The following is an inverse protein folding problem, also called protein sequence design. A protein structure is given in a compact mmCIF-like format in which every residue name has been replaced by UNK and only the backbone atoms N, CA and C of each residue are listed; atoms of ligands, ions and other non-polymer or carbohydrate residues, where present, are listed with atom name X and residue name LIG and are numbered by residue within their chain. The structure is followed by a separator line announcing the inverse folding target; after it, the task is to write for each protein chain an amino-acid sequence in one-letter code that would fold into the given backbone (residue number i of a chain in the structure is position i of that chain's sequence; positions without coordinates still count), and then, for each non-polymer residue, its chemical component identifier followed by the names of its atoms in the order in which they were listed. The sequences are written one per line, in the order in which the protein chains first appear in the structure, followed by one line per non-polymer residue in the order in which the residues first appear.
data_IF_614139992129
#
_entry.id   IF_614139992129
#
_cell.length_a   1.000
_cell.length_b   1.000
_cell.length_c   1.000
_cell.angle_alpha   90.00
_cell.angle_beta   90.00
_cell.angle_gamma   90.00
#
_symmetry.space_group_name_H-M   'P 1'
#
loop_
_entity.id
_entity.type
_entity.pdbx_description
1 polymer ?
#
# COMPACT_ATOMS: atom_id res chain seq x y z
N UNK A 1 -3.53 6.36 0.09
CA UNK A 1 -2.26 6.75 -0.50
C UNK A 1 -1.79 5.88 -1.79
N UNK A 2 -0.76 6.72 -2.43
CA UNK A 2 -0.01 6.33 -3.75
C UNK A 2 1.26 6.24 -4.07
N UNK A 3 1.47 5.21 -4.90
CA UNK A 3 2.72 4.75 -4.87
C UNK A 3 3.24 5.21 -6.35
N UNK A 4 4.32 5.94 -6.50
CA UNK A 4 5.10 6.45 -7.35
C UNK A 4 6.35 5.75 -8.13
N UNK A 5 5.72 4.98 -9.50
CA UNK A 5 6.65 3.93 -9.92
C UNK A 5 6.44 3.94 -11.57
N UNK A 6 7.36 3.82 -12.13
CA UNK A 6 7.27 3.35 -13.30
C UNK A 6 7.61 2.07 -13.79
N UNK A 7 7.32 1.14 -12.77
CA UNK A 7 7.47 -0.29 -12.74
C UNK A 7 6.18 -1.03 -13.00
N UNK A 8 6.28 -2.09 -13.80
CA UNK A 8 5.00 -3.08 -14.37
C UNK A 8 4.04 -3.64 -13.34
N UNK A 9 4.46 -3.90 -12.01
CA UNK A 9 3.86 -4.42 -11.14
C UNK A 9 4.00 -3.60 -9.62
N UNK A 10 2.90 -3.54 -9.06
CA UNK A 10 2.89 -2.88 -7.33
C UNK A 10 1.70 -3.52 -6.78
N UNK A 11 2.74 -3.83 -5.26
CA UNK A 11 2.30 -4.79 -4.05
C UNK A 11 2.32 -3.83 -3.12
N UNK A 12 1.01 -3.88 -2.39
CA UNK A 12 1.07 -2.94 -0.93
C UNK A 12 1.38 -4.31 -0.13
N UNK A 13 2.42 -3.43 0.86
CA UNK A 13 2.41 -4.33 2.23
C UNK A 13 2.29 -3.45 3.33
N UNK A 14 1.44 -3.67 4.35
CA UNK A 14 1.04 -3.91 5.66
C UNK A 14 2.08 -4.39 6.86
N UNK A 15 2.72 -3.62 7.39
CA UNK A 15 3.40 -4.26 8.64
C UNK A 15 4.90 -5.27 8.09
N UNK A 16 5.42 -4.85 6.86
CA UNK A 16 6.18 -5.59 6.02
C UNK A 16 5.55 -7.39 5.84
N UNK A 17 4.49 -7.10 5.99
CA UNK A 17 3.28 -8.13 5.12
C UNK A 17 2.61 -8.01 3.75
N UNK A 18 2.34 -9.02 2.74
CA UNK A 18 1.07 -8.59 1.95
C UNK A 18 -0.13 -7.85 2.63
N UNK A 19 -0.41 -7.01 2.27
CA UNK A 19 -1.41 -5.98 2.27
C UNK A 19 -2.77 -7.04 2.22
N UNK A 20 -3.64 -7.46 3.30
CA UNK A 20 -5.36 -8.13 3.17
C UNK A 20 -6.20 -6.95 2.89
N UNK A 21 -6.70 -6.80 1.31
CA UNK A 21 -7.62 -6.18 1.75
C UNK A 21 -8.75 -6.57 1.97
N UNK A 22 -9.77 -5.30 2.63
CA UNK A 22 -10.92 -5.17 3.72
C UNK A 22 -11.66 -4.44 2.32
N UNK A 23 -12.97 -5.42 3.16
CA UNK A 23 -14.47 -4.36 2.60
C UNK A 23 -13.71 -2.63 1.93
N UNK A 24 -13.82 -2.03 2.90
CA UNK A 24 -13.26 -0.63 3.25
C UNK A 24 -11.95 -0.07 2.29
N UNK A 25 -11.23 -1.14 1.82
CA UNK A 25 -10.02 -0.41 0.92
C UNK A 25 -10.62 -0.74 -0.62
N UNK A 26 -9.80 -0.34 -1.40
CA UNK A 26 -10.01 -0.57 -3.03
C UNK A 26 -8.39 -0.03 -3.30
N UNK A 27 -8.07 -1.04 -4.54
CA UNK A 27 -7.08 -0.39 -4.74
C UNK A 27 -7.85 -0.12 -6.67
N UNK A 28 -6.95 0.95 -7.13
CA UNK A 28 -7.00 1.33 -8.34
C UNK A 28 -6.96 0.32 -9.28
N UNK A 29 -6.70 0.38 -10.34
CA UNK A 29 -7.21 -0.57 -11.90
C UNK A 29 -5.32 -0.74 -11.85
N UNK A 30 -4.28 0.33 -11.62
CA UNK A 30 -3.06 -0.25 -11.80
C UNK A 30 -2.20 -0.42 -10.42
N UNK A 31 -3.10 -0.68 -9.80
CA UNK A 31 -2.76 -0.79 -8.10
C UNK A 31 -1.70 -0.13 -7.58
N UNK A 32 -1.52 1.08 -8.03
CA UNK A 32 -0.83 2.18 -8.07
C UNK A 32 -1.44 2.93 -6.66
N UNK A 33 -2.59 2.87 -6.75
CA UNK A 33 -3.22 3.79 -5.33
C UNK A 33 -4.19 2.94 -4.40
N UNK A 34 -3.62 2.71 -2.91
CA UNK A 34 -4.65 2.55 -2.15
C UNK A 34 -5.56 3.37 -1.56
N UNK A 35 -6.95 3.35 -1.16
CA UNK A 35 -8.26 3.93 -1.33
C UNK A 35 -8.88 3.36 0.42
N UNK A 36 -8.72 4.04 1.19
CA UNK A 36 -9.17 3.51 2.59
C UNK A 36 -10.61 4.58 2.97
N UNK A 37 -11.77 3.88 3.39
CA UNK A 37 -12.76 4.66 3.53
C UNK A 37 -14.04 4.04 4.04
N UNK A 38 -14.50 4.11 5.35
CA UNK A 38 -13.33 4.91 6.18
C UNK A 38 -12.22 4.20 7.05
N UNK A 39 -11.50 5.53 7.45
CA UNK A 39 -10.03 4.84 8.06
C UNK A 39 -10.87 4.30 9.46
N UNK A 40 -9.87 3.09 9.96
CA UNK A 40 -10.08 2.52 11.20
C UNK A 40 -8.72 2.83 11.74
N UNK A 41 -8.64 2.32 13.12
CA UNK A 41 -7.97 2.14 14.11
C UNK A 41 -7.35 1.13 13.87
N UNK A 42 -7.70 0.04 13.53
CA UNK A 42 -6.84 -1.35 12.44
C UNK A 42 -6.70 -1.23 10.93
N UNK A 43 -5.88 0.13 10.81
CA UNK A 43 -5.43 0.62 9.70
C UNK A 43 -4.52 1.12 10.01
N UNK A 44 -4.02 1.78 11.33
CA UNK A 44 -2.64 2.14 11.91
C UNK A 44 -1.88 1.27 12.01
N UNK A 45 -0.68 1.83 11.24
CA UNK A 45 0.48 0.78 11.00
C UNK A 45 1.28 1.72 9.97
N UNK A 46 2.37 0.76 9.75
CA UNK A 46 3.36 1.08 9.07
C UNK A 46 3.15 0.22 7.16
N UNK A 47 2.50 0.66 6.28
CA UNK A 47 2.07 0.45 4.41
C UNK A 47 3.32 1.49 4.05
N UNK A 48 3.41 0.24 3.42
CA UNK A 48 4.85 0.33 1.63
C UNK A 48 4.72 -0.22 0.83
N UNK A 49 4.90 0.54 -0.61
CA UNK A 49 4.44 -0.10 -1.57
C UNK A 49 6.29 -1.08 -2.53
N UNK A 50 6.04 -2.28 -2.84
CA UNK A 50 7.02 -3.03 -3.15
C UNK A 50 6.42 -3.01 -4.87
N UNK A 51 7.43 -2.91 -5.59
CA UNK A 51 7.42 -2.57 -7.07
C UNK A 51 8.32 -3.27 -7.78
N UNK A 52 7.91 -4.08 -8.76
CA UNK A 52 8.94 -5.08 -9.63
C UNK A 52 8.86 -4.67 -11.33
N UNK A 53 10.07 -5.02 -11.84
CA UNK A 53 9.86 -5.42 -13.16
C UNK A 53 10.65 -6.46 -13.28
N UNK A 54 10.50 -7.22 -14.94
CA UNK A 54 10.81 -8.49 -15.17
C UNK A 54 12.25 -8.87 -14.19
N UNK A 55 13.04 -7.51 -14.16
CA UNK A 55 14.85 -7.81 -13.84
C UNK A 55 15.32 -7.62 -12.19
N UNK A 56 14.15 -6.84 -11.06
CA UNK A 56 14.72 -6.46 -10.40
C UNK A 56 12.91 -6.00 -9.04
N UNK A 57 13.45 -5.94 -8.36
CA UNK A 57 12.37 -5.15 -7.31
C UNK A 57 12.90 -3.76 -6.24
N UNK A 58 11.94 -3.10 -5.71
CA UNK A 58 12.17 -2.13 -4.94
C UNK A 58 11.45 -2.26 -4.29
N UNK A 59 11.56 -1.90 -2.73
CA UNK A 59 10.13 -0.80 -1.75
C UNK A 59 10.81 0.60 -1.24
N UNK A 60 9.62 0.99 -0.99
CA UNK A 60 9.67 2.32 -1.06
C UNK A 60 9.58 2.53 0.65
N UNK A 61 10.16 3.50 0.84
CA UNK A 61 10.14 4.08 2.86
C UNK A 61 8.80 3.45 3.15
N UNK A 62 9.14 3.23 4.54
CA UNK A 62 7.33 2.53 5.37
C UNK A 62 7.27 4.07 5.59
N UNK A 63 5.37 4.24 5.22
CA UNK A 63 4.62 5.57 5.84
C UNK A 63 3.60 4.95 6.99
N UNK A 64 4.04 5.79 8.34
CA UNK A 64 3.32 5.56 9.33
C UNK A 64 1.76 6.28 9.19
N UNK A 65 0.58 5.20 9.52
CA UNK A 65 -0.62 6.00 9.22
C UNK A 65 -1.13 5.87 11.08
N UNK A 66 -1.09 7.33 11.26
CA UNK A 66 -1.60 7.44 12.72
C UNK A 66 -3.17 7.63 12.82
N UNK A 67 -4.06 6.98 13.54
CA UNK A 67 -5.44 7.45 13.20
C UNK A 67 -5.62 8.03 14.64
N UNK A 68 -5.95 9.25 14.85
CA UNK A 68 -6.66 10.15 15.61
C UNK A 68 -8.16 9.86 16.41
N UNK A 69 -8.33 9.99 17.15
CA UNK A 69 -9.68 10.11 17.68
C UNK A 69 -10.48 11.14 17.49
#
# INVERSE_FOLDING_TARGET
MTCHTHASYTNWLFNATCLRLRERMKLTEDHRTLLIDPVRREDAGSDLCKVSNPFSFAESAPIGLDVKH
#
